data_IF_477779337830
#
_entry.id   IF_477779337830
#
_cell.length_a   1.000
_cell.length_b   1.000
_cell.length_c   1.000
_cell.angle_alpha   90.00
_cell.angle_beta   90.00
_cell.angle_gamma   90.00
#
_symmetry.space_group_name_H-M   'P 1'
#
loop_
_entity.id
_entity.type
_entity.pdbx_description
1 polymer ?
#
# COMPACT_ATOMS: atom_id res chain seq x y z
N UNK A 1 5.60 -14.99 -3.57
CA UNK A 1 4.37 -14.97 -3.86
C UNK A 1 4.00 -14.20 -2.56
N UNK A 2 3.05 -13.44 -2.67
CA UNK A 2 2.79 -12.12 -1.31
C UNK A 2 1.88 -13.50 -0.21
N UNK A 3 3.06 -12.80 0.50
CA UNK A 3 2.28 -13.11 2.50
C UNK A 3 0.45 -12.38 2.13
N UNK A 4 -0.51 -12.61 3.37
CA UNK A 4 -1.33 -12.38 3.87
C UNK A 4 -1.44 -10.53 4.18
N UNK A 5 -0.46 -10.48 4.78
CA UNK A 5 -0.26 -9.45 5.54
C UNK A 5 0.34 -7.65 4.49
N UNK A 6 1.43 -8.83 3.56
CA UNK A 6 2.19 -8.06 2.31
C UNK A 6 0.43 -7.69 1.52
N UNK A 7 -0.47 -8.67 0.98
CA UNK A 7 -1.57 -8.51 0.39
C UNK A 7 -3.01 -7.35 0.81
N UNK A 8 -2.49 -7.50 2.39
CA UNK A 8 -3.66 -6.54 3.34
C UNK A 8 -3.29 -5.30 3.37
N UNK A 9 -1.79 -5.05 3.30
CA UNK A 9 -1.28 -3.79 3.58
C UNK A 9 -1.20 -3.27 1.51
N UNK A 10 -1.04 -3.77 0.49
CA UNK A 10 -1.39 -3.39 -0.88
C UNK A 10 -2.96 -3.18 -0.67
N UNK A 11 -3.99 -3.58 -0.30
CA UNK A 11 -5.14 -3.50 -0.44
C UNK A 11 -6.00 -2.24 0.13
N UNK A 12 -4.90 -2.36 1.31
CA UNK A 12 -5.33 -0.61 2.14
C UNK A 12 -4.71 -0.38 1.41
N UNK A 13 -3.34 0.37 1.39
CA UNK A 13 -3.05 1.46 0.38
C UNK A 13 -3.43 1.81 -1.16
N UNK A 14 -4.02 0.72 -1.83
CA UNK A 14 -5.08 0.78 -2.82
C UNK A 14 -6.67 1.19 -2.57
N UNK A 15 -7.18 1.66 -1.49
CA UNK A 15 -8.38 1.38 -1.09
C UNK A 15 -8.46 3.08 -0.94
N UNK A 16 -7.14 3.92 -0.72
CA UNK A 16 -7.16 5.49 -0.40
C UNK A 16 -6.16 5.65 -0.25
N UNK A 17 -5.79 7.31 0.13
CA UNK A 17 -4.79 8.11 0.48
C UNK A 17 -4.88 7.47 2.05
N UNK A 18 -3.88 6.48 2.56
CA UNK A 18 -3.90 6.70 3.89
C UNK A 18 -2.41 7.58 4.29
N UNK A 19 -2.62 8.73 4.80
CA UNK A 19 -1.67 9.15 5.31
C UNK A 19 -1.03 8.50 6.74
N UNK A 20 0.49 8.28 6.37
CA UNK A 20 1.44 7.46 7.80
C UNK A 20 0.72 8.09 9.29
N UNK A 21 0.57 9.44 9.02
CA UNK A 21 0.37 10.29 10.21
C UNK A 21 -1.74 10.38 10.48
N UNK A 22 -2.37 9.80 9.61
CA UNK A 22 -3.87 10.05 10.09
C UNK A 22 -4.57 9.25 11.22
N UNK A 23 -4.07 9.76 12.76
CA UNK A 23 -4.34 9.58 13.41
C UNK A 23 -5.80 9.63 13.85
N UNK A 24 -6.70 8.62 12.89
CA UNK A 24 -7.91 8.40 12.78
C UNK A 24 -7.96 6.47 13.03
N UNK A 25 -8.26 6.35 14.56
CA UNK A 25 -8.24 5.04 15.14
C UNK A 25 -8.81 4.03 14.26
N UNK A 26 -9.36 4.32 13.10
CA UNK A 26 -9.75 3.03 12.60
C UNK A 26 -8.73 2.53 11.27
N UNK A 27 -7.78 3.25 11.36
CA UNK A 27 -6.69 2.96 9.95
C UNK A 27 -5.92 1.63 10.83
N UNK A 28 -5.82 0.44 10.46
CA UNK A 28 -4.79 -0.69 10.15
C UNK A 28 -3.56 -0.21 10.17
N UNK A 29 -2.84 -0.05 11.49
CA UNK A 29 -1.01 0.24 10.80
C UNK A 29 -0.72 0.13 10.60
N UNK A 30 0.18 0.37 9.31
CA UNK A 30 0.78 -0.78 7.95
C UNK A 30 2.06 -1.33 8.77
N UNK A 31 2.17 -2.29 8.65
CA UNK A 31 3.80 -2.89 9.12
C UNK A 31 4.82 -2.15 8.24
N UNK A 32 5.56 -1.46 8.75
CA UNK A 32 6.84 -0.77 7.48
C UNK A 32 7.78 -2.43 7.13
N UNK A 33 7.80 -3.28 7.58
CA UNK A 33 8.25 -4.59 7.02
C UNK A 33 7.51 -4.82 5.55
N UNK A 34 6.32 -4.61 6.15
CA UNK A 34 5.35 -5.30 4.49
C UNK A 34 5.71 -4.51 3.67
N UNK A 35 5.48 -2.66 3.95
CA UNK A 35 5.28 -1.56 2.85
C UNK A 35 6.93 -1.76 2.17
N UNK A 36 7.96 -1.81 2.99
CA UNK A 36 9.38 -2.42 2.72
C UNK A 36 9.44 -3.48 1.44
N UNK A 37 8.59 -4.07 1.40
CA UNK A 37 8.31 -5.56 0.55
C UNK A 37 7.80 -5.50 -0.25
N UNK A 38 6.89 -4.47 -0.25
CA UNK A 38 5.71 -4.15 -1.53
C UNK A 38 6.68 -3.45 -2.07
N UNK A 39 7.21 -2.03 -1.89
CA UNK A 39 8.30 -0.87 -2.50
C UNK A 39 9.58 -1.69 -3.51
N UNK A 40 9.84 -2.77 -2.60
CA UNK A 40 11.02 -3.89 -3.25
C UNK A 40 10.79 -4.56 -4.57
N UNK A 41 9.20 -4.80 -4.52
CA UNK A 41 8.44 -5.91 -5.43
C UNK A 41 7.81 -4.58 -6.51
N UNK A 42 8.21 -3.62 -6.59
CA UNK A 42 7.58 -2.25 -7.26
C UNK A 42 5.61 -2.24 -7.09
N UNK A 43 5.43 -2.78 -6.35
CA UNK A 43 4.12 -2.82 -6.00
C UNK A 43 3.82 -1.40 -5.33
N UNK A 44 3.67 -1.06 -5.21
CA UNK A 44 3.29 0.69 -4.00
C UNK A 44 5.21 1.45 -4.23
N UNK A 45 5.16 2.72 -4.48
CA UNK A 45 5.95 3.48 -4.33
C UNK A 45 5.94 4.68 -3.54
N UNK A 46 7.01 5.45 -2.76
CA UNK A 46 7.02 6.40 -2.20
C UNK A 46 7.17 7.91 -2.82
N UNK A 47 6.18 8.65 -2.83
CA UNK A 47 6.25 10.31 -3.41
C UNK A 47 6.58 10.71 -2.46
N UNK A 48 7.80 11.60 -2.34
CA UNK A 48 8.85 12.25 -1.16
C UNK A 48 8.95 13.36 -1.71
N UNK A 49 7.55 13.97 -2.86
CA UNK A 49 7.60 15.41 -3.02
C UNK A 49 6.98 16.32 -2.28
N UNK A 50 5.64 16.40 -1.32
CA UNK A 50 5.23 16.71 -0.51
C UNK A 50 5.51 16.09 0.50
N UNK A 51 5.54 17.05 1.70
CA UNK A 51 6.15 16.82 3.17
C UNK A 51 5.35 15.77 4.33
N UNK A 52 4.85 14.97 3.35
CA UNK A 52 3.99 13.94 4.00
C UNK A 52 4.43 12.35 2.43
N UNK A 53 5.41 11.56 2.71
CA UNK A 53 5.54 10.63 2.27
C UNK A 53 4.53 9.74 2.09
N UNK A 54 3.83 9.80 1.12
CA UNK A 54 2.65 9.30 0.94
C UNK A 54 2.81 7.84 0.34
N UNK A 55 2.72 6.39 0.66
CA UNK A 55 2.66 5.68 -0.04
C UNK A 55 1.73 5.18 -1.34
N UNK A 56 1.96 5.20 -2.59
CA UNK A 56 1.17 5.28 -3.86
C UNK A 56 1.20 3.54 -4.43
N UNK A 57 -0.14 2.77 -4.77
CA UNK A 57 -0.06 1.95 -5.58
C UNK A 57 0.70 2.33 -6.97
N UNK A 58 1.26 1.32 -7.19
CA UNK A 58 1.63 1.63 -8.25
C UNK A 58 1.02 0.32 -10.24
N UNK A 59 1.17 1.22 -11.49
CA UNK A 59 0.25 -0.14 -12.02
C UNK A 59 0.23 -1.52 -11.63
N UNK A 60 1.74 -2.00 -11.68
CA UNK A 60 1.81 -3.01 -11.28
C UNK A 60 1.32 -3.59 -9.95
N UNK A 61 1.13 -2.57 -8.91
CA UNK A 61 0.32 -3.10 -7.75
C UNK A 61 -1.09 -3.31 -7.52
N UNK A 62 -1.36 -2.46 -8.90
CA UNK A 62 -3.17 -2.31 -9.49
C UNK A 62 -3.48 -3.74 -9.97
N UNK A 63 -2.33 -3.87 -11.26
CA UNK A 63 -2.51 -5.23 -11.99
C UNK A 63 -2.97 -6.39 -10.52
N UNK A 64 -1.64 -6.52 -10.07
CA UNK A 64 -1.83 -7.59 -8.85
C UNK A 64 -3.16 -7.43 -8.10
N UNK A 65 -3.92 -6.61 -8.07
CA UNK A 65 -5.35 -6.41 -6.72
C UNK A 65 -6.31 -6.79 -7.89
N UNK A 66 -6.13 -6.43 -8.83
CA UNK A 66 -6.96 -6.80 -9.94
C UNK A 66 -6.60 -8.50 -10.18
N UNK A 67 -5.61 -9.58 -10.09
CA UNK A 67 -5.51 -10.74 -10.13
C UNK A 67 -5.87 -11.80 -9.28
N UNK A 68 -6.15 -10.74 -7.84
CA UNK A 68 -6.55 -11.20 -6.58
C UNK A 68 -8.17 -11.06 -6.66
N UNK A 69 -8.77 -10.44 -7.59
CA UNK A 69 -10.12 -10.58 -7.74
C UNK A 69 -10.82 -8.56 -6.90
N UNK A 70 -9.90 -8.13 -6.75
CA UNK A 70 -10.27 -6.51 -6.29
C UNK A 70 -10.32 -5.67 -8.12
N UNK A 71 -11.21 -5.83 -8.10
CA UNK A 71 -11.79 -4.64 -8.74
C UNK A 71 -12.02 -3.85 -8.25
N UNK A 72 -11.03 -2.41 -8.38
CA UNK A 72 -10.88 -1.24 -7.37
C UNK A 72 -11.64 -0.32 -9.42
#
# INVERSE_FOLDING_TARGET
MLSPHELATLMLIGSGPHTRNDTTPDHPEIDPVDLDALIARQLVSIDTSEDRSLPQITDHGRSMLKAVGRDC
#
